data_IF_277102697216
#
_entry.id   IF_277102697216
#
_cell.length_a   1.000
_cell.length_b   1.000
_cell.length_c   1.000
_cell.angle_alpha   90.00
_cell.angle_beta   90.00
_cell.angle_gamma   90.00
#
_symmetry.space_group_name_H-M   'P 1'
#
loop_
_entity.id
_entity.type
_entity.pdbx_description
1 polymer ?
#
# COMPACT_ATOMS: atom_id res chain seq x y z
N UNK A 1 13.14 -15.64 -5.06
CA UNK A 1 12.97 -15.08 -4.44
C UNK A 1 13.97 -13.43 -5.12
N UNK A 2 14.24 -13.08 -5.93
CA UNK A 2 14.68 -12.34 -6.55
C UNK A 2 14.48 -10.78 -5.91
N UNK A 3 15.53 -10.14 -5.71
CA UNK A 3 16.63 -8.94 -5.49
C UNK A 3 15.01 -7.93 -5.86
N UNK A 4 14.19 -7.59 -6.95
CA UNK A 4 13.33 -6.69 -7.22
C UNK A 4 11.90 -7.23 -6.45
N UNK A 5 11.87 -8.63 -6.25
CA UNK A 5 10.98 -8.78 -5.25
C UNK A 5 11.10 -7.94 -3.69
N UNK A 6 12.30 -8.27 -3.76
CA UNK A 6 12.49 -8.17 -1.98
C UNK A 6 12.65 -6.55 -2.23
N UNK A 7 13.10 -6.23 -2.86
CA UNK A 7 12.93 -4.40 -3.38
C UNK A 7 11.60 -3.91 -3.18
N UNK A 8 10.81 -4.34 -4.55
CA UNK A 8 9.82 -4.13 -4.78
C UNK A 8 8.34 -4.38 -3.38
N UNK A 9 8.40 -5.60 -2.79
CA UNK A 9 7.88 -6.37 -2.16
C UNK A 9 8.07 -5.41 -0.69
N UNK A 10 9.04 -5.35 -0.36
CA UNK A 10 9.53 -4.47 1.19
C UNK A 10 8.73 -2.89 0.83
N UNK A 11 8.98 -2.41 -0.40
CA UNK A 11 8.73 -1.00 -0.36
C UNK A 11 7.29 -0.67 -0.48
N UNK A 12 6.73 -1.29 -1.27
CA UNK A 12 5.14 -1.73 -1.52
C UNK A 12 4.71 -2.06 -0.21
N UNK A 13 5.09 -2.92 0.16
CA UNK A 13 4.30 -3.57 1.26
C UNK A 13 4.12 -2.82 2.60
N UNK A 14 5.77 -2.12 3.24
CA UNK A 14 5.53 -1.59 4.35
C UNK A 14 5.57 -0.09 4.21
N UNK A 15 5.92 0.55 2.67
CA UNK A 15 5.78 1.83 2.60
C UNK A 15 4.53 2.24 2.30
N UNK A 16 4.09 1.95 1.11
CA UNK A 16 2.70 1.91 0.55
C UNK A 16 1.70 1.13 1.53
N UNK A 17 1.45 0.05 1.73
CA UNK A 17 0.24 -0.38 3.00
C UNK A 17 0.28 0.33 4.38
N UNK A 18 1.42 0.61 4.31
CA UNK A 18 1.29 1.36 6.40
C UNK A 18 0.59 2.65 5.82
N UNK A 19 1.10 3.60 5.19
CA UNK A 19 0.79 5.07 4.90
C UNK A 19 -0.72 4.66 4.57
N UNK A 20 -1.33 3.96 3.62
CA UNK A 20 -2.44 3.49 3.15
C UNK A 20 -3.11 3.04 4.34
N UNK A 21 -2.87 2.33 5.60
CA UNK A 21 -3.89 1.89 6.46
C UNK A 21 -3.52 2.87 7.43
N UNK A 22 -2.80 3.76 7.39
CA UNK A 22 -2.46 5.15 8.21
C UNK A 22 -3.84 6.08 7.99
N UNK A 23 -3.97 6.47 6.91
CA UNK A 23 -4.28 7.09 6.27
C UNK A 23 -5.98 7.26 6.36
N UNK A 24 -6.24 5.79 5.82
CA UNK A 24 -7.43 5.36 6.14
C UNK A 24 -8.01 5.19 7.67
N UNK A 25 -7.47 4.52 8.57
CA UNK A 25 -7.66 5.20 9.94
C UNK A 25 -8.07 5.73 10.79
N UNK A 26 -6.96 6.89 9.93
CA UNK A 26 -7.08 8.65 10.94
C UNK A 26 -8.29 9.34 10.24
N UNK A 27 -9.13 8.84 8.88
CA UNK A 27 -9.97 9.36 9.30
C UNK A 27 -11.17 9.25 9.78
N UNK A 28 -10.91 8.00 10.77
CA UNK A 28 -11.92 8.21 11.43
C UNK A 28 -11.75 8.06 13.21
N UNK A 29 -10.01 8.97 13.25
CA UNK A 29 -9.66 8.71 14.59
C UNK A 29 -8.59 10.02 14.45
N UNK A 30 -8.20 10.85 14.64
CA UNK A 30 -7.50 11.94 14.48
C UNK A 30 -6.17 11.88 15.47
N UNK A 31 -6.66 10.78 16.75
CA UNK A 31 -4.99 10.62 17.45
C UNK A 31 -4.24 9.62 17.38
N UNK A 32 -4.86 8.88 15.93
CA UNK A 32 -3.85 7.46 15.89
C UNK A 32 -2.45 8.02 15.14
N UNK A 33 -1.51 7.55 16.11
CA UNK A 33 0.05 7.65 15.54
C UNK A 33 0.37 6.90 14.04
N UNK A 34 1.30 7.28 13.42
CA UNK A 34 1.19 6.54 11.94
C UNK A 34 2.51 5.29 12.85
N UNK A 35 3.20 5.13 14.08
CA UNK A 35 3.96 4.32 14.81
C UNK A 35 2.46 3.15 15.14
N UNK A 36 1.76 3.40 15.80
CA UNK A 36 0.38 2.39 15.89
C UNK A 36 0.24 1.27 14.47
N UNK A 37 0.88 1.37 13.26
CA UNK A 37 0.33 0.82 12.32
C UNK A 37 2.13 0.24 11.68
N UNK A 38 2.93 0.63 11.89
CA UNK A 38 4.32 0.00 12.33
C UNK A 38 4.36 -1.82 12.98
N UNK A 39 4.49 -2.67 12.48
CA UNK A 39 4.33 -3.80 12.80
C UNK A 39 5.98 -3.81 13.86
N UNK A 40 5.60 -4.72 14.87
CA UNK A 40 7.05 -4.99 15.64
C UNK A 40 7.07 -5.93 15.60
N UNK A 41 8.40 -6.68 15.15
CA UNK A 41 8.49 -7.43 14.39
C UNK A 41 8.58 -8.91 15.17
N UNK A 42 7.48 -9.01 15.94
CA UNK A 42 6.97 -10.49 16.80
C UNK A 42 5.74 -11.07 16.71
N UNK A 43 5.03 -10.12 15.86
CA UNK A 43 3.08 -10.99 15.60
C UNK A 43 3.52 -11.65 14.68
N UNK A 44 3.94 -12.95 14.60
CA UNK A 44 3.42 -13.77 14.08
C UNK A 44 1.89 -14.00 13.76
N UNK A 45 1.47 -13.34 12.53
CA UNK A 45 -0.05 -13.46 11.89
C UNK A 45 0.03 -13.22 10.23
N UNK A 46 1.23 -13.56 10.24
CA UNK A 46 1.90 -12.73 8.98
C UNK A 46 1.32 -13.67 7.76
N UNK A 47 -0.08 -14.47 7.73
CA UNK A 47 -0.61 -14.93 6.14
C UNK A 47 -1.73 -13.69 6.07
N UNK A 48 -2.48 -13.41 7.02
CA UNK A 48 -3.69 -12.03 6.77
C UNK A 48 -3.30 -10.78 6.79
N UNK A 49 -2.17 -10.40 7.24
CA UNK A 49 -1.86 -9.24 6.67
C UNK A 49 -0.94 -9.32 5.35
N UNK A 50 -0.54 -10.45 5.19
CA UNK A 50 0.07 -10.60 3.46
C UNK A 50 -0.95 -10.70 3.10
N UNK A 51 -1.91 -11.00 2.75
CA UNK A 51 -3.49 -11.25 2.07
C UNK A 51 -3.98 -10.09 2.32
N UNK A 52 -3.80 -9.13 3.19
CA UNK A 52 -4.77 -7.70 3.33
C UNK A 52 -3.57 -7.03 1.75
N UNK A 53 -2.48 -7.11 2.32
CA UNK A 53 -1.29 -6.17 1.89
C UNK A 53 -1.17 -6.23 0.52
N UNK A 54 -1.69 -7.62 -0.06
CA UNK A 54 -1.95 -8.04 -1.20
C UNK A 54 -2.73 -7.44 -2.16
N UNK A 55 -4.04 -7.63 -1.60
CA UNK A 55 -5.70 -7.08 -1.97
C UNK A 55 -5.18 -5.80 -2.33
N UNK A 56 -5.22 -4.74 -1.73
CA UNK A 56 -4.80 -3.57 -1.08
C UNK A 56 -3.94 -2.99 -2.08
N UNK A 57 -2.57 -3.70 -2.48
CA UNK A 57 -1.73 -3.33 -3.31
C UNK A 57 -2.05 -3.47 -4.79
N UNK A 58 -3.23 -4.77 -4.84
CA UNK A 58 -3.46 -5.17 -6.27
C UNK A 58 -4.75 -3.64 -6.76
N UNK A 59 -5.90 -3.42 -5.28
CA UNK A 59 -6.41 -2.46 -5.39
C UNK A 59 -6.05 -0.84 -5.90
N UNK A 60 -4.87 -0.43 -5.14
CA UNK A 60 -3.78 0.82 -5.57
C UNK A 60 -3.02 0.59 -6.73
N UNK A 61 -2.84 -0.12 -7.27
CA UNK A 61 -2.21 -0.81 -8.69
C UNK A 61 -3.49 -0.11 -9.92
N UNK A 62 -4.38 -1.15 -9.50
CA UNK A 62 -5.37 -0.66 -10.59
C UNK A 62 -5.58 1.02 -10.70
N UNK A 63 -5.81 1.50 -9.22
CA UNK A 63 -6.02 3.28 -9.51
C UNK A 63 -5.42 3.89 -9.99
N UNK A 64 -3.66 3.31 -9.55
CA UNK A 64 -2.70 4.27 -10.32
C UNK A 64 -2.53 4.19 -11.96
N UNK A 65 -2.61 2.76 -12.40
CA UNK A 65 -2.48 2.29 -13.67
C UNK A 65 -3.72 3.27 -14.80
N UNK A 66 -5.50 3.34 -13.95
CA UNK A 66 -6.41 4.26 -14.58
C UNK A 66 -6.04 5.15 -14.55
N UNK A 67 -6.13 6.24 -13.74
CA UNK A 67 -5.36 7.55 -13.26
C UNK A 67 -4.12 7.68 -13.97
N UNK A 68 -2.95 7.04 -14.61
CA UNK A 68 -2.15 7.15 -15.21
C UNK A 68 -2.68 7.56 -17.18
N UNK A 69 -3.45 6.19 -17.29
CA UNK A 69 -4.53 6.47 -18.31
C UNK A 69 -4.98 7.77 -18.85
N UNK A 70 -6.18 7.45 -17.88
CA UNK A 70 -6.93 8.85 -17.89
C UNK A 70 -6.18 9.95 -17.85
N UNK A 71 -5.25 10.23 -17.01
CA UNK A 71 -4.52 11.86 -17.50
C UNK A 71 -3.49 11.58 -18.77
N UNK A 72 -2.90 10.34 -19.61
CA UNK A 72 -2.57 10.87 -20.75
C UNK A 72 -3.50 10.93 -21.17
N UNK A 73 -4.88 10.55 -21.57
CA UNK A 73 -5.66 10.66 -22.33
C UNK A 73 -6.36 12.22 -22.35
N UNK A 74 -6.50 12.96 -21.30
CA UNK A 74 -7.30 14.47 -20.85
C UNK A 74 -5.74 15.30 -21.63
N UNK A 75 -4.45 14.84 -21.45
CA UNK A 75 -3.24 15.82 -21.84
C UNK A 75 -3.25 15.20 -23.60
N UNK A 76 -4.32 14.65 -24.10
CA UNK A 76 -3.63 14.21 -25.59
C UNK A 76 -2.66 13.68 -25.55
N UNK A 77 -1.97 12.88 -24.82
CA UNK A 77 -0.81 12.33 -25.18
C UNK A 77 -1.08 10.82 -25.19
N UNK A 78 -2.14 10.17 -25.63
CA UNK A 78 -2.59 8.96 -26.03
C UNK A 78 -3.34 9.29 -27.58
#
# INVERSE_FOLDING_TARGET
MNLLEIIFGGLITQFLGLNTRYYFFKLFNKNLKKGDFVNDEEEINGLGQSLYNFFIGIIVFFFLSFGIVYMLDVFHLL
#
